data_IF_934542042710
#
_entry.id   IF_934542042710
#
_cell.length_a   1.000
_cell.length_b   1.000
_cell.length_c   1.000
_cell.angle_alpha   90.00
_cell.angle_beta   90.00
_cell.angle_gamma   90.00
#
_symmetry.space_group_name_H-M   'P 1'
#
loop_
_entity.id
_entity.type
_entity.pdbx_description
1 polymer ?
#
# COMPACT_ATOMS: atom_id res chain seq x y z
N UNK A 1 46.91 -34.14 38.44
CA UNK A 1 47.30 -33.53 37.88
C UNK A 1 46.65 -33.69 36.68
N UNK A 2 45.29 -33.19 36.03
CA UNK A 2 45.04 -33.84 34.59
C UNK A 2 45.34 -32.79 33.96
N UNK A 3 46.18 -33.14 33.17
CA UNK A 3 46.28 -31.79 31.78
C UNK A 3 45.61 -31.76 31.04
N UNK A 4 45.18 -30.49 30.25
CA UNK A 4 44.59 -30.49 29.77
C UNK A 4 45.17 -29.87 28.15
N UNK A 5 44.33 -31.50 27.21
CA UNK A 5 45.14 -31.12 26.20
C UNK A 5 44.60 -30.92 24.84
N UNK A 6 44.79 -30.74 23.88
CA UNK A 6 44.11 -30.25 22.70
C UNK A 6 43.12 -30.65 22.43
N UNK A 7 42.60 -32.45 22.70
CA UNK A 7 41.51 -32.76 22.57
C UNK A 7 40.65 -33.01 23.49
N UNK A 8 41.18 -32.88 24.87
CA UNK A 8 40.09 -32.48 26.31
C UNK A 8 39.47 -30.76 25.80
N UNK A 9 39.82 -30.29 25.06
CA UNK A 9 39.19 -29.05 24.65
C UNK A 9 38.57 -29.06 23.80
N UNK A 10 39.01 -29.68 22.39
CA UNK A 10 38.16 -30.20 21.41
C UNK A 10 36.22 -30.78 21.69
N UNK A 11 36.49 -31.90 22.40
CA UNK A 11 35.81 -32.97 22.94
C UNK A 11 34.54 -31.50 24.12
N UNK A 12 35.17 -30.69 25.01
CA UNK A 12 34.71 -29.43 25.74
C UNK A 12 33.87 -28.87 24.56
N UNK A 13 34.37 -28.66 23.73
CA UNK A 13 33.75 -27.77 22.24
C UNK A 13 32.65 -28.22 21.86
N UNK A 14 32.98 -29.25 21.50
CA UNK A 14 31.67 -30.39 20.82
C UNK A 14 30.45 -30.40 21.79
N UNK A 15 30.55 -30.41 22.94
CA UNK A 15 29.33 -30.44 23.96
C UNK A 15 28.99 -29.25 24.73
N UNK A 16 29.78 -28.46 24.67
CA UNK A 16 29.37 -26.67 25.11
C UNK A 16 29.05 -26.08 24.46
N UNK A 17 29.86 -25.91 22.81
CA UNK A 17 29.04 -25.05 21.72
C UNK A 17 27.73 -24.94 21.45
N UNK A 18 27.44 -26.39 20.76
CA UNK A 18 26.11 -26.46 20.84
C UNK A 18 25.02 -25.82 21.99
N UNK A 19 25.09 -26.18 23.26
CA UNK A 19 24.31 -26.04 24.67
C UNK A 19 24.18 -24.67 24.50
N UNK A 20 25.12 -23.66 24.46
CA UNK A 20 25.33 -22.83 24.41
C UNK A 20 24.48 -21.68 23.45
N UNK A 21 24.76 -22.09 22.02
CA UNK A 21 23.44 -22.02 21.01
C UNK A 21 22.20 -22.30 21.40
N UNK A 22 22.27 -23.39 21.30
CA UNK A 22 20.88 -24.03 21.94
C UNK A 22 19.96 -23.06 23.31
N UNK A 23 20.82 -22.45 24.07
CA UNK A 23 20.23 -21.78 25.20
C UNK A 23 20.40 -20.66 25.07
N UNK A 24 21.18 -19.82 24.00
CA UNK A 24 20.97 -18.31 23.10
C UNK A 24 19.62 -18.46 22.12
N UNK A 25 19.47 -19.51 21.71
CA UNK A 25 17.99 -19.32 20.65
C UNK A 25 17.32 -19.59 21.67
N UNK A 26 17.23 -19.99 22.57
CA UNK A 26 15.86 -20.30 23.24
C UNK A 26 15.44 -19.15 24.65
N UNK A 27 16.72 -18.46 24.33
CA UNK A 27 16.50 -16.96 25.06
C UNK A 27 15.88 -16.33 24.70
N UNK A 28 16.40 -16.11 22.96
CA UNK A 28 16.16 -15.07 21.68
C UNK A 28 14.54 -15.58 21.52
N UNK A 29 13.82 -16.44 21.06
CA UNK A 29 12.78 -17.24 21.13
C UNK A 29 11.65 -17.23 22.27
N UNK A 30 12.27 -16.82 23.80
CA UNK A 30 11.50 -16.57 24.75
C UNK A 30 11.16 -15.07 24.48
N UNK A 31 11.97 -14.11 24.20
CA UNK A 31 11.93 -12.71 24.33
C UNK A 31 11.92 -12.28 23.01
N UNK A 32 11.99 -12.73 22.00
CA UNK A 32 11.42 -12.39 20.75
C UNK A 32 10.42 -12.66 19.88
N UNK A 33 9.89 -13.60 20.47
CA UNK A 33 8.05 -13.77 19.74
C UNK A 33 7.59 -12.51 20.09
N UNK A 34 6.74 -12.02 19.15
CA UNK A 34 5.67 -11.69 18.91
C UNK A 34 4.79 -11.87 20.19
N UNK A 35 4.38 -11.26 21.17
CA UNK A 35 2.84 -11.42 22.30
C UNK A 35 1.96 -10.39 21.97
N UNK A 36 2.53 -9.31 21.06
CA UNK A 36 1.59 -8.81 20.68
C UNK A 36 1.07 -8.34 19.31
N UNK A 37 0.47 -8.63 18.92
CA UNK A 37 -0.36 -8.58 17.27
C UNK A 37 -0.75 -7.55 16.67
N UNK A 38 -0.43 -6.76 15.40
CA UNK A 38 -0.33 -5.79 15.11
C UNK A 38 -0.98 -5.97 14.22
N UNK A 39 -2.59 -5.26 14.06
CA UNK A 39 -3.05 -4.94 12.65
C UNK A 39 -3.79 -3.87 12.09
N UNK A 40 -4.42 -3.50 11.26
CA UNK A 40 -5.25 -2.67 10.50
C UNK A 40 -6.25 -2.35 11.33
N UNK A 41 -6.51 -0.65 12.02
CA UNK A 41 -7.45 -0.53 12.21
C UNK A 41 -8.59 -0.50 11.20
N UNK A 42 -9.91 -0.15 11.68
CA UNK A 42 -11.40 0.10 10.79
C UNK A 42 -11.22 0.83 9.36
N UNK A 43 -10.12 1.69 9.50
CA UNK A 43 -10.09 2.62 8.32
C UNK A 43 -9.47 1.20 7.29
N UNK A 44 -8.72 0.73 7.51
CA UNK A 44 -8.00 0.28 6.68
C UNK A 44 -6.37 0.74 6.46
N UNK A 45 -5.93 1.64 7.04
CA UNK A 45 -5.04 2.58 7.04
C UNK A 45 -4.07 2.49 8.55
N UNK A 46 -2.92 2.38 8.60
CA UNK A 46 -2.35 2.59 9.86
C UNK A 46 -2.34 4.15 9.81
N UNK A 47 -1.93 4.96 8.89
CA UNK A 47 -1.81 6.58 8.23
C UNK A 47 -2.38 6.87 6.98
N UNK A 48 -2.21 8.38 7.05
CA UNK A 48 -2.37 8.85 5.27
C UNK A 48 -2.12 10.15 5.46
N UNK A 49 -1.79 10.61 4.57
CA UNK A 49 -1.25 12.15 4.08
C UNK A 49 -1.96 12.69 2.74
N UNK A 50 -2.73 13.81 3.15
CA UNK A 50 -3.44 14.22 2.02
C UNK A 50 -2.20 15.03 1.24
N UNK A 51 -2.12 14.16 -0.51
CA UNK A 51 -1.18 15.18 -1.64
C UNK A 51 -1.73 16.32 -1.68
N UNK A 52 -0.56 17.62 -1.70
CA UNK A 52 -0.86 19.17 -1.54
C UNK A 52 -0.56 19.47 -2.73
N UNK A 53 -0.40 19.83 -4.16
CA UNK A 53 0.79 20.21 -5.06
C UNK A 53 1.18 21.21 -4.85
N UNK A 54 0.87 22.30 -3.66
CA UNK A 54 1.41 23.74 -3.00
C UNK A 54 2.71 23.44 -1.73
N UNK A 55 2.82 22.05 -1.41
CA UNK A 55 3.63 21.77 -0.17
C UNK A 55 4.86 20.86 -1.42
N UNK A 56 6.47 20.99 -0.84
CA UNK A 56 7.37 20.30 -0.77
C UNK A 56 7.13 18.35 -0.96
N UNK A 57 7.32 18.04 -1.57
CA UNK A 57 7.14 16.46 -1.06
C UNK A 57 8.08 16.53 0.17
N UNK A 58 9.42 17.18 0.83
CA UNK A 58 9.86 16.37 2.15
C UNK A 58 9.23 17.50 3.05
N UNK A 59 8.28 18.00 2.58
CA UNK A 59 7.22 18.89 4.22
C UNK A 59 5.81 18.17 3.98
N UNK A 60 5.48 16.74 3.40
CA UNK A 60 4.61 15.73 3.05
C UNK A 60 5.07 14.83 4.26
N UNK A 61 4.17 14.70 5.30
CA UNK A 61 5.07 13.82 6.35
C UNK A 61 3.40 13.33 7.21
N UNK A 62 3.55 11.92 7.11
CA UNK A 62 2.34 11.30 8.22
C UNK A 62 3.09 11.35 9.58
N UNK A 63 1.68 12.33 10.50
CA UNK A 63 2.07 12.75 11.81
C UNK A 63 1.26 12.00 13.19
N UNK A 64 0.61 11.07 11.97
CA UNK A 64 0.02 10.01 12.99
C UNK A 64 -0.20 8.33 12.50
N UNK A 65 -0.01 8.21 13.66
CA UNK A 65 -0.17 5.97 13.19
C UNK A 65 -1.35 5.92 14.21
N UNK A 66 -2.61 5.36 13.94
CA UNK A 66 -3.66 4.20 14.36
C UNK A 66 -3.23 2.70 13.98
N UNK A 67 -3.49 1.44 14.67
CA UNK A 67 -3.33 0.52 14.79
C UNK A 67 -4.29 -0.14 15.42
N UNK A 68 -4.71 -1.96 15.22
CA UNK A 68 -4.61 -2.94 16.91
C UNK A 68 -4.26 -3.39 16.81
N UNK A 69 -3.85 -3.33 18.39
CA UNK A 69 -2.97 -4.00 19.06
C UNK A 69 -3.52 -4.68 19.82
N UNK A 70 -3.37 -6.58 19.64
CA UNK A 70 -4.23 -8.02 20.22
C UNK A 70 -3.34 -8.47 21.12
N UNK A 71 -3.63 -8.96 22.40
CA UNK A 71 -2.64 -9.93 23.27
C UNK A 71 -2.67 -11.17 22.74
N UNK A 72 -1.53 -11.55 22.21
CA UNK A 72 -1.05 -13.21 21.97
C UNK A 72 -0.46 -13.82 22.52
N UNK A 73 -0.65 -13.38 24.08
CA UNK A 73 0.66 -14.07 25.11
C UNK A 73 0.40 -15.55 25.56
N UNK A 74 0.71 -16.61 25.67
CA UNK A 74 0.42 -18.29 25.27
C UNK A 74 -0.31 -18.92 26.29
N UNK A 75 -0.24 -17.88 27.57
CA UNK A 75 -0.30 -18.23 28.67
C UNK A 75 -2.16 -17.81 29.11
N UNK A 76 -2.93 -16.80 28.54
CA UNK A 76 -3.71 -16.29 28.59
C UNK A 76 -3.95 -15.21 29.30
N UNK A 77 -2.42 -14.27 29.64
CA UNK A 77 -2.35 -13.36 30.87
C UNK A 77 -2.72 -12.49 30.47
N UNK A 78 -3.58 -11.21 30.96
CA UNK A 78 -3.15 -9.85 30.84
C UNK A 78 -2.59 -8.95 30.62
N UNK A 79 -2.71 -8.17 30.12
CA UNK A 79 -1.81 -6.90 29.91
C UNK A 79 -2.36 -5.42 30.54
N UNK A 80 -1.78 -5.28 31.83
CA UNK A 80 -3.13 -4.24 32.40
C UNK A 80 -2.10 -2.65 32.87
N UNK A 81 -2.79 -1.73 32.87
CA UNK A 81 -2.38 -0.50 33.09
C UNK A 81 -0.88 -0.16 33.06
N UNK A 82 -0.14 -0.54 31.53
CA UNK A 82 1.05 -0.40 30.95
C UNK A 82 1.42 1.41 29.97
N UNK A 83 2.70 0.70 29.82
CA UNK A 83 3.33 2.07 29.01
C UNK A 83 3.43 1.51 28.13
N UNK A 84 3.08 1.55 26.47
CA UNK A 84 3.23 1.03 25.60
C UNK A 84 4.22 1.97 24.51
N UNK A 85 4.77 2.10 23.98
CA UNK A 85 6.15 3.12 22.96
C UNK A 85 5.89 2.13 21.91
N UNK A 86 5.24 2.66 20.98
CA UNK A 86 5.46 2.80 19.68
C UNK A 86 7.02 3.22 19.09
N UNK A 87 7.36 2.51 18.19
CA UNK A 87 8.89 2.96 17.54
C UNK A 87 8.67 2.26 16.18
N UNK A 88 8.33 3.33 14.86
CA UNK A 88 8.74 3.34 14.15
C UNK A 88 9.54 3.41 13.18
N UNK A 89 10.36 2.74 11.89
CA UNK A 89 11.75 2.52 12.16
C UNK A 89 11.37 2.43 10.64
N UNK A 90 12.43 3.72 9.76
CA UNK A 90 11.91 3.43 8.46
C UNK A 90 13.50 4.02 7.88
N UNK A 91 13.79 4.33 6.44
CA UNK A 91 14.80 4.44 5.68
C UNK A 91 14.03 5.53 4.66
N UNK A 92 14.89 6.36 4.41
CA UNK A 92 14.30 7.65 3.74
C UNK A 92 15.06 7.91 2.06
N UNK A 93 14.29 7.17 1.13
CA UNK A 93 14.62 7.52 -0.52
C UNK A 93 14.85 8.77 -0.44
N UNK A 94 16.41 8.70 -1.45
CA UNK A 94 17.62 9.37 -1.96
C UNK A 94 16.44 10.80 -2.97
N UNK A 95 16.21 9.92 -3.66
CA UNK A 95 14.94 10.20 -5.11
C UNK A 95 13.90 10.05 -4.84
N UNK A 96 13.19 10.13 -5.90
CA UNK A 96 11.76 9.95 -5.51
C UNK A 96 11.60 8.48 -5.88
N UNK A 97 9.90 8.20 -5.15
CA UNK A 97 10.07 6.65 -4.82
C UNK A 97 9.23 6.39 -5.44
N UNK A 98 8.45 7.14 -6.00
CA UNK A 98 6.87 6.66 -6.69
C UNK A 98 7.49 6.57 -8.47
N UNK A 99 8.38 5.79 -8.61
CA UNK A 99 8.93 5.54 -9.94
C UNK A 99 9.11 3.67 -9.79
N UNK A 100 9.17 3.11 -11.49
CA UNK A 100 9.74 1.55 -11.69
C UNK A 100 10.94 1.43 -11.01
N UNK A 101 10.99 0.25 -10.32
CA UNK A 101 12.17 -0.15 -10.27
C UNK A 101 12.98 0.29 -9.13
N UNK A 102 14.38 -0.17 -8.73
CA UNK A 102 15.04 0.40 -7.61
C UNK A 102 15.48 1.66 -7.26
N UNK A 103 15.35 2.12 -6.03
CA UNK A 103 15.49 3.43 -5.36
C UNK A 103 16.82 3.44 -4.46
N UNK A 104 17.46 4.07 -4.78
CA UNK A 104 18.84 4.60 -3.32
C UNK A 104 18.00 5.00 -2.34
N UNK A 105 18.41 4.83 -1.28
CA UNK A 105 17.97 5.02 0.40
C UNK A 105 19.12 5.24 0.79
N UNK A 106 18.90 5.77 2.02
CA UNK A 106 19.89 6.72 2.91
C UNK A 106 20.19 5.06 4.01
N UNK A 107 21.58 6.05 4.28
CA UNK A 107 22.27 4.63 5.39
C UNK A 107 21.68 4.73 6.41
N UNK A 108 21.80 6.19 6.93
CA UNK A 108 20.76 6.22 8.19
C UNK A 108 19.37 5.55 8.34
N UNK A 109 19.03 4.67 9.55
CA UNK A 109 17.94 4.84 9.92
C UNK A 109 18.04 5.24 10.73
N UNK A 110 16.28 5.96 10.54
CA UNK A 110 15.55 7.04 11.13
C UNK A 110 14.33 6.12 12.29
N UNK A 111 14.11 6.92 13.22
CA UNK A 111 13.30 6.57 14.61
C UNK A 111 12.17 7.48 14.87
N UNK A 112 10.66 7.04 14.75
CA UNK A 112 9.86 8.03 15.07
C UNK A 112 9.14 7.06 16.45
N UNK A 113 9.30 7.70 17.67
CA UNK A 113 9.30 7.38 18.74
C UNK A 113 8.38 8.03 19.90
N UNK A 114 7.08 7.03 20.16
CA UNK A 114 6.17 7.85 20.46
C UNK A 114 5.41 6.96 22.06
N UNK A 115 4.68 7.60 23.18
CA UNK A 115 4.91 6.65 24.13
C UNK A 115 3.30 6.99 25.00
N UNK A 116 2.42 5.70 25.69
CA UNK A 116 1.19 6.23 25.52
C UNK A 116 1.24 5.23 27.30
N UNK A 117 0.69 6.11 27.96
CA UNK A 117 0.50 5.68 29.43
C UNK A 117 -0.90 4.99 29.57
N UNK A 118 -1.10 3.63 30.94
CA UNK A 118 -1.98 3.78 31.64
C UNK A 118 -3.14 2.44 29.62
N UNK A 119 -2.41 1.55 29.51
CA UNK A 119 -2.88 1.14 28.59
C UNK A 119 -3.12 -0.43 28.68
N UNK A 120 -4.29 -0.73 28.65
CA UNK A 120 -4.69 -2.59 29.49
C UNK A 120 -4.73 -3.15 27.58
N UNK A 121 -4.60 -4.23 27.53
CA UNK A 121 -4.72 -4.87 26.14
C UNK A 121 -5.44 -6.37 27.04
N UNK A 122 -6.37 -6.80 27.24
CA UNK A 122 -6.99 -8.13 27.63
C UNK A 122 -6.41 -9.22 27.02
N UNK A 123 -6.12 -10.50 26.90
CA UNK A 123 -6.30 -11.22 26.35
C UNK A 123 -7.18 -11.88 25.43
N UNK A 124 -6.41 -12.06 24.16
CA UNK A 124 -7.48 -12.56 22.73
C UNK A 124 -8.41 -11.48 22.53
N UNK A 125 -8.42 -9.83 23.50
CA UNK A 125 -9.19 -8.72 22.84
C UNK A 125 -7.78 -8.21 22.08
N UNK A 126 -8.63 -7.33 21.54
CA UNK A 126 -7.67 -6.14 20.43
C UNK A 126 -8.44 -4.78 20.60
N UNK A 127 -7.25 -4.40 21.18
CA UNK A 127 -7.12 -2.31 21.29
C UNK A 127 -7.05 -1.52 20.26
N UNK A 128 -7.72 -0.48 19.51
CA UNK A 128 -6.80 0.46 19.04
C UNK A 128 -6.18 1.93 19.21
N UNK A 129 -5.16 1.31 18.87
CA UNK A 129 -4.16 2.40 20.02
C UNK A 129 -4.12 3.72 18.08
N UNK A 130 -4.10 4.79 19.07
CA UNK A 130 -3.92 5.81 18.30
C UNK A 130 -2.41 6.86 18.47
N UNK A 131 -1.72 6.84 17.96
CA UNK A 131 -0.55 7.48 18.45
C UNK A 131 -0.07 9.27 17.53
N UNK A 132 0.19 9.53 18.27
CA UNK A 132 0.55 11.49 17.84
C UNK A 132 2.48 11.48 17.46
N UNK A 133 2.30 11.56 16.29
CA UNK A 133 4.37 11.69 15.85
C UNK A 133 4.79 13.11 15.89
N UNK A 134 3.85 13.58 16.19
CA UNK A 134 4.06 15.15 15.94
C UNK A 134 4.48 15.67 17.25
N UNK A 135 4.23 15.10 18.25
CA UNK A 135 4.25 15.12 19.64
C UNK A 135 6.45 14.49 20.31
N UNK A 136 6.83 13.90 19.18
CA UNK A 136 8.18 13.51 18.77
C UNK A 136 9.15 14.39 18.69
N UNK A 137 9.89 13.96 20.14
CA UNK A 137 11.24 15.12 20.38
C UNK A 137 12.00 14.98 18.95
N UNK A 138 13.11 15.89 19.71
CA UNK A 138 13.98 16.77 18.65
C UNK A 138 15.29 15.55 17.47
N UNK A 139 14.69 14.35 18.38
CA UNK A 139 15.56 13.33 17.62
C UNK A 139 14.82 12.02 16.49
N UNK A 140 13.04 12.31 16.89
CA UNK A 140 11.86 11.21 16.13
C UNK A 140 11.43 12.08 15.38
N UNK A 141 10.90 12.18 14.06
CA UNK A 141 10.67 12.36 13.20
C UNK A 141 9.35 11.92 12.47
N UNK A 142 8.13 13.00 12.13
CA UNK A 142 7.32 12.48 11.84
C UNK A 142 7.98 11.72 10.17
N UNK A 143 7.10 10.52 9.83
CA UNK A 143 7.33 9.49 8.69
C UNK A 143 7.20 10.43 7.16
N UNK A 144 7.95 10.51 7.11
CA UNK A 144 8.15 11.25 5.29
C UNK A 144 7.18 10.25 4.13
N UNK A 145 7.16 10.80 3.22
CA UNK A 145 5.86 10.12 2.51
C UNK A 145 7.09 9.61 1.34
N UNK A 146 8.28 10.11 1.86
CA UNK A 146 9.69 9.15 0.87
C UNK A 146 10.64 7.92 1.75
N UNK A 147 9.28 7.68 2.62
CA UNK A 147 9.78 6.49 4.22
C UNK A 147 10.21 4.96 2.78
N UNK A 148 10.64 4.52 3.34
CA UNK A 148 10.98 3.03 2.79
C UNK A 148 11.44 2.13 4.09
N UNK A 149 11.21 0.99 3.74
CA UNK A 149 11.66 -0.35 5.03
C UNK A 149 10.41 0.28 5.79
N UNK A 150 9.47 0.72 6.38
CA UNK A 150 8.72 0.80 6.90
C UNK A 150 8.36 -0.10 8.31
N UNK A 151 8.70 -0.03 9.56
CA UNK A 151 8.48 -1.03 10.14
C UNK A 151 7.68 -0.20 11.54
N UNK A 152 6.76 -1.29 11.95
CA UNK A 152 6.04 -1.00 13.36
C UNK A 152 6.19 -1.87 14.62
N UNK A 153 6.83 -1.18 15.81
CA UNK A 153 7.31 -2.31 16.68
C UNK A 153 6.39 -1.37 17.86
N UNK A 154 5.62 -2.36 18.61
CA UNK A 154 5.17 -1.99 19.97
C UNK A 154 5.92 -3.03 21.08
N UNK A 155 6.70 -2.15 22.10
CA UNK A 155 7.44 -2.35 23.44
C UNK A 155 5.96 -1.71 24.44
N UNK A 156 5.50 -2.90 24.96
CA UNK A 156 4.66 -2.72 26.03
C UNK A 156 5.45 -3.26 27.51
N UNK A 157 5.53 -2.24 28.50
CA UNK A 157 5.98 -2.28 29.83
C UNK A 157 4.52 -2.37 30.99
N UNK A 158 4.69 -2.75 31.44
CA UNK A 158 3.61 -3.01 33.09
C UNK A 158 3.28 -4.54 33.76
N UNK A 159 2.05 -4.51 34.40
CA UNK A 159 1.37 -5.47 35.13
C UNK A 159 1.21 -6.56 33.72
N UNK A 160 2.04 -8.31 33.41
CA UNK A 160 1.46 -8.90 33.27
C UNK A 160 1.26 -10.10 33.72
N UNK A 161 -0.51 -10.55 33.62
CA UNK A 161 -0.38 -11.77 34.55
C UNK A 161 -0.11 -11.62 36.08
N UNK A 162 -0.80 -10.42 36.68
CA UNK A 162 -0.14 -9.84 38.14
C UNK A 162 1.06 -9.92 37.93
N UNK A 163 2.12 -9.85 37.51
CA UNK A 163 3.38 -9.79 37.78
C UNK A 163 3.98 -8.11 36.88
N UNK A 164 4.56 -7.40 38.17
CA UNK A 164 4.43 -5.93 37.50
C UNK A 164 5.90 -5.48 36.91
N UNK A 165 6.09 -5.00 36.20
CA UNK A 165 7.01 -4.44 35.01
C UNK A 165 7.67 -5.57 34.15
N UNK A 166 6.86 -6.46 33.81
CA UNK A 166 7.00 -7.27 32.54
C UNK A 166 6.55 -6.56 31.40
N UNK A 167 7.34 -6.87 30.69
CA UNK A 167 7.51 -6.66 28.81
C UNK A 167 7.26 -7.43 28.42
N UNK A 168 6.51 -7.03 27.21
CA UNK A 168 5.52 -7.71 25.97
C UNK A 168 5.96 -6.84 24.68
N UNK A 169 6.27 -7.45 23.37
CA UNK A 169 6.68 -6.81 22.50
C UNK A 169 5.66 -7.44 21.30
N UNK A 170 5.71 -6.57 20.17
CA UNK A 170 5.25 -6.39 18.82
C UNK A 170 5.76 -6.17 17.54
N UNK A 171 5.78 -7.04 16.48
CA UNK A 171 6.27 -6.27 15.06
C UNK A 171 5.30 -6.76 14.01
N UNK A 172 5.60 -5.62 12.98
CA UNK A 172 4.72 -5.55 12.11
C UNK A 172 5.63 -4.81 10.90
N UNK A 173 5.93 -5.40 9.48
CA UNK A 173 6.05 -4.97 8.73
C UNK A 173 5.03 -4.46 7.70
N UNK A 174 4.85 -3.14 7.31
CA UNK A 174 4.22 -2.62 6.60
C UNK A 174 4.51 -2.16 5.74
N UNK A 175 3.26 -1.23 4.45
CA UNK A 175 3.61 -0.70 3.07
C UNK A 175 4.82 0.22 3.43
N UNK A 176 5.71 0.65 2.22
CA UNK A 176 6.24 1.89 1.68
C UNK A 176 4.57 3.17 1.78
N UNK A 177 4.93 3.93 1.68
CA UNK A 177 3.93 5.04 1.56
C UNK A 177 3.38 5.10 0.08
N UNK A 178 2.00 4.88 0.04
CA UNK A 178 1.54 4.31 -1.26
C UNK A 178 0.56 5.06 -1.86
N UNK A 179 0.94 6.09 -3.04
CA UNK A 179 0.03 7.12 -3.55
C UNK A 179 -1.35 6.48 -4.01
N UNK A 180 -2.07 7.14 -4.01
CA UNK A 180 -3.63 7.02 -4.29
C UNK A 180 -3.78 7.97 -5.49
N UNK A 181 -3.89 6.97 -6.63
CA UNK A 181 -3.77 7.76 -7.93
C UNK A 181 -5.02 7.55 -9.08
N UNK A 182 -5.62 8.28 -9.54
CA UNK A 182 -6.82 8.10 -10.49
C UNK A 182 -6.90 8.76 -11.72
N UNK A 183 -6.88 8.45 -12.65
CA UNK A 183 -6.60 9.30 -14.36
C UNK A 183 -8.31 9.01 -14.76
N UNK A 184 -8.49 10.10 -15.31
CA UNK A 184 -10.24 10.25 -15.61
C UNK A 184 -9.89 10.15 -17.49
N UNK A 185 -10.01 9.04 -17.88
CA UNK A 185 -9.93 8.87 -19.22
C UNK A 185 -11.46 9.02 -19.94
N UNK A 186 -12.53 9.74 -19.49
CA UNK A 186 -13.77 9.77 -20.20
C UNK A 186 -13.32 10.90 -21.41
N UNK A 187 -12.33 12.05 -21.47
CA UNK A 187 -12.20 12.53 -22.87
C UNK A 187 -11.25 11.48 -23.57
N UNK A 188 -11.78 10.15 -23.76
CA UNK A 188 -11.39 9.44 -24.78
C UNK A 188 -12.96 8.39 -24.77
N UNK A 189 -13.10 7.81 -25.80
CA UNK A 189 -14.04 6.51 -25.95
C UNK A 189 -13.62 5.72 -26.87
N UNK A 190 -14.06 4.64 -26.88
CA UNK A 190 -13.70 2.82 -27.38
C UNK A 190 -14.30 3.02 -28.12
N UNK A 191 -14.21 3.22 -29.51
CA UNK A 191 -15.70 2.50 -30.81
C UNK A 191 -14.68 1.69 -31.93
N UNK A 192 -15.88 0.40 -31.71
CA UNK A 192 -15.20 -0.17 -32.82
C UNK A 192 -14.03 -0.84 -32.95
N UNK A 193 -12.97 -0.95 -31.55
CA UNK A 193 -11.72 -1.24 -30.78
C UNK A 193 -11.16 -0.31 -31.46
N UNK A 194 -10.98 1.24 -31.71
CA UNK A 194 -10.51 2.17 -32.02
C UNK A 194 -10.72 3.49 -30.84
N UNK A 195 -9.47 4.49 -30.17
CA UNK A 195 -9.94 5.59 -29.49
C UNK A 195 -10.60 6.40 -30.26
N UNK A 196 -11.35 7.19 -29.81
CA UNK A 196 -11.67 8.72 -30.44
C UNK A 196 -11.78 9.68 -29.58
N UNK A 197 -11.24 10.64 -29.67
CA UNK A 197 -11.86 12.01 -29.05
C UNK A 197 -13.57 11.89 -28.98
N UNK A 198 -13.55 11.87 -27.54
CA UNK A 198 -15.23 11.74 -26.56
C UNK A 198 -16.32 13.50 -27.14
N UNK A 199 -17.31 13.16 -27.52
CA UNK A 199 -17.91 14.42 -28.10
C UNK A 199 -17.26 15.01 -29.62
N UNK A 200 -16.79 14.25 -30.11
CA UNK A 200 -16.17 15.25 -31.33
C UNK A 200 -17.60 14.85 -32.36
N UNK A 201 -17.62 15.72 -33.22
CA UNK A 201 -18.12 15.56 -34.78
C UNK A 201 -18.56 14.44 -35.39
N UNK A 202 -16.82 14.06 -35.47
CA UNK A 202 -16.75 12.53 -36.05
C UNK A 202 -16.80 11.24 -34.92
N UNK A 203 -16.92 10.97 -33.61
CA UNK A 203 -16.97 10.50 -33.05
C UNK A 203 -18.58 10.24 -33.06
N UNK A 204 -19.85 11.44 -33.15
CA UNK A 204 -21.20 11.61 -32.77
C UNK A 204 -21.51 10.90 -33.87
N UNK A 205 -21.09 10.95 -35.08
CA UNK A 205 -21.30 10.93 -36.33
C UNK A 205 -21.50 9.18 -36.73
N UNK A 206 -21.30 8.38 -35.48
CA UNK A 206 -21.41 6.89 -35.15
C UNK A 206 -22.76 6.33 -34.79
N UNK A 207 -23.52 7.60 -34.15
CA UNK A 207 -24.73 7.42 -33.66
C UNK A 207 -25.58 8.59 -33.59
N UNK A 208 -25.28 9.50 -34.18
CA UNK A 208 -26.44 10.47 -34.76
C UNK A 208 -27.06 10.06 -36.19
N UNK A 209 -28.26 9.58 -35.99
CA UNK A 209 -29.04 8.67 -36.86
C UNK A 209 -30.01 10.04 -37.74
N UNK A 210 -29.78 11.28 -36.84
CA UNK A 210 -31.15 12.30 -37.75
C UNK A 210 -30.04 13.77 -38.21
N UNK A 211 -28.79 13.52 -38.03
CA UNK A 211 -27.48 14.50 -38.45
C UNK A 211 -28.05 15.48 -37.90
N UNK A 212 -28.39 15.49 -36.77
CA UNK A 212 -28.22 16.84 -35.23
C UNK A 212 -27.08 16.78 -34.73
N UNK A 213 -26.21 16.42 -34.69
CA UNK A 213 -24.85 16.08 -33.91
C UNK A 213 -25.27 16.31 -32.52
N UNK A 214 -26.07 15.15 -32.27
CA UNK A 214 -26.32 14.97 -30.95
C UNK A 214 -26.40 13.03 -30.65
N UNK A 215 -25.74 13.00 -29.91
CA UNK A 215 -25.70 11.10 -29.65
C UNK A 215 -26.90 10.70 -29.29
N UNK A 216 -27.78 9.91 -29.82
CA UNK A 216 -29.01 9.73 -30.12
C UNK A 216 -29.41 8.24 -28.92
N UNK A 217 -28.59 7.58 -29.08
CA UNK A 217 -28.52 6.12 -28.19
C UNK A 217 -27.18 6.06 -27.56
N UNK A 218 -26.19 6.24 -27.57
CA UNK A 218 -25.07 5.46 -26.52
C UNK A 218 -24.23 7.44 -26.18
N UNK A 219 -23.88 7.03 -24.70
CA UNK A 219 -23.32 8.04 -24.51
C UNK A 219 -21.78 8.10 -24.87
N UNK A 220 -21.56 9.01 -25.82
CA UNK A 220 -20.72 9.42 -26.48
C UNK A 220 -19.64 10.67 -25.86
N UNK A 221 -19.76 11.50 -24.98
CA UNK A 221 -19.02 12.93 -24.39
C UNK A 221 -18.09 12.26 -23.64
N UNK A 222 -17.35 13.37 -23.56
CA UNK A 222 -16.71 13.51 -21.92
C UNK A 222 -17.76 13.94 -21.01
N UNK A 223 -17.01 13.57 -19.83
CA UNK A 223 -17.26 13.19 -18.22
C UNK A 223 -16.26 14.03 -17.67
N UNK A 224 -16.30 15.18 -16.38
CA UNK A 224 -15.66 15.00 -15.45
C UNK A 224 -16.42 13.98 -14.65
N UNK A 225 -15.47 13.56 -13.76
CA UNK A 225 -15.97 12.46 -12.30
C UNK A 225 -15.98 13.57 -11.03
N UNK A 226 -16.67 13.53 -10.34
CA UNK A 226 -17.20 14.40 -9.16
C UNK A 226 -17.61 13.43 -7.98
N UNK A 227 -17.18 14.56 -6.54
CA UNK A 227 -17.69 13.50 -5.60
C UNK A 227 -17.28 12.30 -5.78
N UNK A 228 -16.00 12.03 -6.00
CA UNK A 228 -15.53 10.52 -5.39
C UNK A 228 -15.38 10.50 -3.90
N UNK A 229 -15.68 9.38 -3.47
CA UNK A 229 -15.16 8.80 -1.78
C UNK A 229 -14.50 7.72 -2.37
N UNK A 230 -13.62 7.89 -1.30
CA UNK A 230 -12.59 6.73 -1.32
C UNK A 230 -12.38 5.63 0.48
N UNK A 231 -12.44 4.77 0.03
CA UNK A 231 -12.83 3.93 1.41
C UNK A 231 -11.76 2.51 1.61
N UNK A 232 -10.57 2.83 2.40
CA UNK A 232 -9.85 1.53 2.68
C UNK A 232 -9.92 0.65 3.47
N UNK A 233 -10.14 -0.66 3.53
CA UNK A 233 -10.03 -1.88 4.62
C UNK A 233 -9.36 -3.19 4.85
N UNK A 234 -9.03 -3.29 6.03
CA UNK A 234 -8.62 -4.52 5.70
C UNK A 234 -8.73 -6.05 5.20
N UNK A 235 -8.06 -6.85 4.04
CA UNK A 235 -8.62 -7.94 3.67
C UNK A 235 -9.71 -8.70 3.84
N UNK A 236 -9.47 -9.62 5.03
CA UNK A 236 -11.02 -10.18 5.52
C UNK A 236 -12.17 -9.23 5.99
N UNK A 237 -12.30 -7.63 5.88
CA UNK A 237 -13.69 -7.19 6.07
C UNK A 237 -13.34 -5.71 4.99
N UNK A 238 -14.33 -6.07 3.80
CA UNK A 238 -14.01 -5.23 2.92
C UNK A 238 -15.41 -4.25 3.00
N UNK A 239 -14.91 -2.98 2.87
CA UNK A 239 -16.30 -2.09 3.34
C UNK A 239 -16.44 -0.87 2.07
N UNK A 240 -17.55 -0.96 1.05
CA UNK A 240 -17.96 -0.18 0.33
C UNK A 240 -17.69 1.46 0.65
N UNK A 241 -16.98 2.06 -0.14
CA UNK A 241 -16.73 3.71 -0.12
C UNK A 241 -18.48 4.20 0.13
N UNK A 242 -18.80 5.30 0.16
CA UNK A 242 -20.26 6.22 0.80
C UNK A 242 -19.67 7.58 1.05
N UNK A 243 -20.43 8.53 0.58
CA UNK A 243 -20.86 10.08 0.99
C UNK A 243 -20.39 10.14 2.85
N UNK A 244 -20.82 9.29 3.61
CA UNK A 244 -20.92 9.09 5.20
C UNK A 244 -20.19 8.16 5.33
N UNK A 245 -19.52 7.21 5.20
CA UNK A 245 -18.75 6.68 5.99
C UNK A 245 -17.04 6.21 4.09
N UNK A 246 -16.35 7.11 4.32
CA UNK A 246 -15.12 7.24 3.63
C UNK A 246 -13.65 7.70 4.43
N UNK A 247 -12.64 7.52 3.90
CA UNK A 247 -11.48 8.11 4.45
C UNK A 247 -11.30 9.46 3.67
N UNK A 248 -11.04 9.56 2.28
CA UNK A 248 -10.96 11.02 1.83
C UNK A 248 -11.77 11.19 0.67
N UNK A 249 -12.18 12.50 0.36
CA UNK A 249 -12.78 12.83 -0.72
C UNK A 249 -12.11 13.69 -1.70
N UNK A 250 -11.95 13.48 -3.29
CA UNK A 250 -12.00 14.21 -4.11
C UNK A 250 -13.04 15.18 -5.06
N UNK A 251 -13.16 16.21 -4.93
CA UNK A 251 -14.28 16.74 -5.46
C UNK A 251 -14.68 16.99 -6.57
N UNK A 252 -13.45 16.89 -7.53
CA UNK A 252 -13.12 16.48 -8.95
C UNK A 252 -12.49 16.17 -9.60
N UNK A 253 -12.75 15.09 -10.76
CA UNK A 253 -11.27 15.02 -11.97
C UNK A 253 -11.71 15.71 -13.43
N UNK A 254 -11.42 15.90 -13.85
CA UNK A 254 -11.45 16.79 -15.38
C UNK A 254 -11.10 15.53 -16.18
N UNK A 255 -12.30 15.35 -17.24
CA UNK A 255 -11.96 14.76 -18.27
C UNK A 255 -10.75 14.75 -18.75
N UNK A 256 -9.89 13.33 -19.32
CA UNK A 256 -8.60 14.07 -19.45
C UNK A 256 -7.39 14.10 -18.44
N UNK A 257 -7.42 14.25 -17.52
CA UNK A 257 -6.57 14.58 -16.24
C UNK A 257 -5.91 13.67 -14.59
N UNK A 258 -5.12 13.69 -14.80
CA UNK A 258 -4.34 12.52 -13.54
C UNK A 258 -4.88 13.43 -12.29
N UNK A 259 -4.90 12.91 -11.19
CA UNK A 259 -4.82 13.36 -9.64
C UNK A 259 -4.43 12.09 -8.79
N UNK A 260 -3.42 12.51 -8.03
CA UNK A 260 -3.26 11.86 -6.86
C UNK A 260 -3.75 12.66 -5.51
N UNK A 261 -4.74 11.68 -4.95
CA UNK A 261 -5.26 12.38 -3.79
C UNK A 261 -4.35 12.10 -2.13
N UNK A 262 -3.93 11.21 -2.24
CA UNK A 262 -3.08 10.71 -1.03
C UNK A 262 -2.14 9.65 -0.71
N UNK A 263 -1.47 9.67 0.15
CA UNK A 263 -0.38 8.40 0.47
C UNK A 263 -1.27 7.52 1.82
N UNK A 264 -0.62 6.47 1.73
CA UNK A 264 -1.39 5.52 2.71
C UNK A 264 0.11 5.04 2.99
N UNK A 265 0.16 4.76 4.29
CA UNK A 265 0.58 3.63 4.89
C UNK A 265 -0.76 1.78 5.09
N UNK A 266 -0.18 1.18 4.41
CA UNK A 266 -1.66 -0.17 5.28
C UNK A 266 -0.17 -1.59 5.23
N UNK A 267 -1.28 -2.92 5.09
CA UNK A 267 -0.73 -3.48 4.90
C UNK A 267 -0.49 -4.29 3.31
N UNK A 268 0.00 -4.78 3.15
CA UNK A 268 0.66 -5.16 1.27
C UNK A 268 -0.49 -5.24 0.17
N UNK A 269 -1.73 -6.06 0.97
CA UNK A 269 -3.19 -6.27 0.39
C UNK A 269 -3.89 -5.72 1.56
N UNK A 270 -5.18 -4.74 0.64
CA UNK A 270 -5.65 -4.41 1.42
C UNK A 270 -7.24 -4.58 0.77
N UNK A 271 -8.62 -4.19 1.02
CA UNK A 271 -9.68 -3.62 0.22
C UNK A 271 -9.68 -2.23 -0.43
N UNK A 272 -9.63 -1.64 -0.98
CA UNK A 272 -10.86 0.07 -1.39
C UNK A 272 -11.77 -0.39 -1.67
N UNK A 273 -12.86 0.62 -1.58
CA UNK A 273 -13.92 1.36 -1.99
C UNK A 273 -13.74 2.35 -3.22
N UNK A 274 -14.28 2.48 -3.91
CA UNK A 274 -14.38 3.80 -4.63
C UNK A 274 -16.05 4.06 -5.06
N UNK A 275 -16.89 5.04 -4.36
CA UNK A 275 -17.72 5.84 -5.17
C UNK A 275 -17.95 7.09 -5.73
N UNK A 276 -18.12 7.19 -6.93
CA UNK A 276 -18.76 8.59 -7.28
C UNK A 276 -20.07 8.87 -7.68
N UNK A 277 -20.61 9.81 -6.59
CA UNK A 277 -22.17 10.31 -7.00
C UNK A 277 -22.15 11.37 -8.20
N UNK A 278 -21.06 12.59 -8.43
CA UNK A 278 -21.82 13.27 -9.67
C UNK A 278 -20.93 12.94 -10.95
N UNK A 279 -21.24 13.20 -12.32
CA UNK A 279 -20.78 13.32 -13.44
C UNK A 279 -21.22 14.28 -14.13
N UNK A 280 -20.25 15.22 -14.21
CA UNK A 280 -20.25 16.70 -14.87
C UNK A 280 -20.19 16.38 -16.55
N UNK A 281 -21.54 16.37 -17.39
CA UNK A 281 -21.30 16.81 -18.93
C UNK A 281 -20.35 17.95 -18.97
N UNK A 282 -19.45 17.86 -19.96
CA UNK A 282 -18.60 18.82 -19.89
C UNK A 282 -19.51 18.98 -21.73
N UNK A 283 -20.43 18.92 -22.36
CA UNK A 283 -21.31 19.43 -23.13
C UNK A 283 -22.46 19.55 -23.12
N UNK A 284 -23.05 20.81 -23.25
CA UNK A 284 -24.24 21.31 -22.96
C UNK A 284 -25.43 20.15 -23.87
N UNK A 285 -24.75 19.93 -24.89
CA UNK A 285 -26.07 19.00 -26.00
C UNK A 285 -25.98 17.80 -25.17
N UNK A 286 -25.12 17.58 -24.16
CA UNK A 286 -24.87 15.63 -23.65
C UNK A 286 -26.39 15.76 -22.51
N UNK A 287 -27.51 15.18 -23.43
CA UNK A 287 -28.34 14.77 -22.73
C UNK A 287 -28.24 13.31 -21.15
N UNK A 288 -27.34 12.86 -21.36
CA UNK A 288 -27.13 11.48 -20.70
C UNK A 288 -26.94 11.92 -19.30
N UNK A 289 -27.69 11.00 -18.09
CA UNK A 289 -27.58 11.18 -16.88
C UNK A 289 -27.08 9.81 -16.47
N UNK A 290 -26.26 10.44 -15.16
CA UNK A 290 -25.55 8.73 -14.60
C UNK A 290 -25.90 8.90 -13.49
N UNK A 291 -26.13 7.39 -12.60
CA UNK A 291 -25.99 7.05 -11.60
C UNK A 291 -24.54 7.55 -10.93
N UNK A 292 -24.90 7.36 -9.02
CA UNK A 292 -23.80 7.28 -8.63
C UNK A 292 -23.65 5.24 -8.32
N UNK A 293 -22.19 5.00 -8.72
CA UNK A 293 -21.75 3.83 -8.50
C UNK A 293 -20.71 3.70 -7.75
N UNK A 294 -21.14 2.50 -7.14
CA UNK A 294 -19.63 2.43 -6.07
C UNK A 294 -19.28 1.03 -6.54
N UNK A 295 -17.56 0.84 -6.06
CA UNK A 295 -17.08 -0.30 -6.78
C UNK A 295 -16.21 -0.58 -5.15
N UNK A 296 -15.83 -1.54 -5.41
CA UNK A 296 -14.94 -2.69 -4.35
C UNK A 296 -13.77 -3.44 -4.95
N UNK A 297 -12.71 -2.79 -4.47
CA UNK A 297 -11.83 -3.87 -5.21
C UNK A 297 -10.41 -4.26 -4.52
N UNK A 298 -9.94 -5.45 -4.46
CA UNK A 298 -8.78 -5.66 -3.62
C UNK A 298 -8.09 -4.86 -4.20
N UNK A 299 -6.59 -4.17 -3.52
CA UNK A 299 -5.73 -3.65 -3.87
C UNK A 299 -4.28 -4.08 -3.20
N UNK A 300 -3.38 -3.68 -3.50
CA UNK A 300 -2.11 -3.50 -3.38
C UNK A 300 -1.56 -2.31 -2.94
N UNK A 301 -0.46 -2.65 -1.88
CA UNK A 301 0.07 -1.46 -1.46
C UNK A 301 1.82 -1.26 -1.92
N UNK A 302 2.59 -0.23 -2.02
CA UNK A 302 4.12 -0.53 -2.39
C UNK A 302 4.36 -1.58 -1.21
N UNK A 303 5.71 -2.18 -1.87
CA UNK A 303 6.50 -3.30 -1.28
C UNK A 303 7.90 -2.59 -1.88
N UNK A 304 8.76 -2.34 -1.16
CA UNK A 304 9.80 -2.14 -1.50
C UNK A 304 11.13 -2.42 -0.81
N UNK A 305 11.44 -4.21 -0.41
CA UNK A 305 11.95 -4.36 0.28
C UNK A 305 12.78 -5.88 -0.17
N UNK A 306 13.71 -5.90 0.79
CA UNK A 306 14.56 -7.26 -0.25
C UNK A 306 14.67 -8.52 1.73
N UNK A 307 13.98 -9.10 0.79
CA UNK A 307 13.26 -10.75 2.16
C UNK A 307 13.64 -11.48 1.71
N UNK A 308 13.72 -12.60 2.92
CA UNK A 308 14.58 -14.02 2.42
C UNK A 308 13.70 -14.98 2.24
N UNK A 309 13.57 -15.87 1.04
CA UNK A 309 12.72 -16.71 0.55
C UNK A 309 12.46 -18.04 1.40
N UNK A 310 12.79 -19.02 2.16
CA UNK A 310 12.77 -19.68 2.68
C UNK A 310 12.20 -21.04 1.82
N UNK A 311 11.23 -20.80 0.62
CA UNK A 311 10.96 -21.91 0.23
C UNK A 311 11.31 -21.93 -1.47
N UNK A 312 12.45 -21.10 -1.29
CA UNK A 312 12.96 -21.55 -2.82
C UNK A 312 13.76 -22.13 -2.80
N UNK A 313 14.33 -23.09 -3.70
CA UNK A 313 15.23 -24.02 -3.83
C UNK A 313 16.74 -23.20 -4.37
N UNK A 314 16.96 -22.08 -3.31
CA UNK A 314 18.60 -21.57 -3.71
C UNK A 314 19.35 -22.48 -3.45
N UNK A 315 20.60 -22.30 -4.58
CA UNK A 315 21.41 -23.65 -4.66
C UNK A 315 22.34 -23.68 -3.30
N UNK A 316 22.99 -24.13 -3.05
CA UNK A 316 23.96 -24.13 -2.15
C UNK A 316 24.60 -22.44 -1.56
N UNK A 317 24.50 -21.60 -2.14
CA UNK A 317 24.69 -20.32 -2.12
C UNK A 317 23.70 -19.42 -1.25
N UNK A 318 23.74 -19.52 0.03
CA UNK A 318 22.53 -18.33 0.82
C UNK A 318 22.20 -17.44 0.17
N UNK A 319 22.86 -16.58 -0.37
CA UNK A 319 22.64 -14.76 -1.04
C UNK A 319 21.86 -15.47 -2.10
N UNK A 320 21.56 -16.72 -2.55
CA UNK A 320 20.29 -16.39 -3.80
C UNK A 320 19.13 -16.22 -3.11
N UNK A 321 19.02 -16.44 -1.78
CA UNK A 321 17.39 -16.88 -1.27
C UNK A 321 17.19 -15.29 -0.90
N UNK A 322 18.06 -14.15 -1.28
CA UNK A 322 17.10 -13.07 -1.03
C UNK A 322 16.85 -12.70 -2.19
N UNK A 323 15.35 -12.10 -2.02
CA UNK A 323 14.30 -11.37 -3.12
C UNK A 323 14.39 -9.80 -3.09
N UNK A 324 14.62 -9.06 -3.53
CA UNK A 324 14.17 -7.70 -4.30
C UNK A 324 13.06 -7.76 -4.95
N UNK A 325 11.68 -6.78 -3.98
CA UNK A 325 10.76 -6.60 -3.95
C UNK A 325 10.71 -4.92 -5.07
N UNK A 326 10.38 -4.41 -6.00
CA UNK A 326 10.41 -3.06 -6.77
C UNK A 326 9.23 -3.27 -7.50
N UNK A 327 8.76 -2.28 -7.08
CA UNK A 327 7.45 -1.54 -7.35
C UNK A 327 6.92 -1.56 -8.98
N UNK A 328 6.03 -1.44 -9.92
CA UNK A 328 6.12 -1.34 -10.72
C UNK A 328 4.79 -0.35 -11.29
N UNK A 329 5.24 0.95 -11.55
CA UNK A 329 4.38 1.94 -12.03
C UNK A 329 3.74 1.67 -13.36
N UNK A 330 2.74 1.90 -13.45
CA UNK A 330 1.77 2.00 -14.66
C UNK A 330 2.14 3.10 -15.70
N UNK A 331 2.65 3.63 -16.51
CA UNK A 331 2.97 4.87 -17.59
C UNK A 331 1.40 4.33 -18.24
N UNK A 332 0.50 5.54 -18.19
CA UNK A 332 -0.60 6.14 -18.86
C UNK A 332 -0.78 7.15 -19.53
N UNK A 333 -0.75 7.58 -20.76
CA UNK A 333 -1.07 8.91 -21.04
C UNK A 333 0.00 10.04 -20.72
N UNK A 334 1.31 9.62 -20.40
CA UNK A 334 2.48 10.19 -19.92
C UNK A 334 2.66 10.67 -18.49
N UNK A 335 1.86 9.80 -17.92
CA UNK A 335 2.05 10.17 -16.09
C UNK A 335 1.95 8.56 -15.61
N UNK A 336 3.08 8.73 -14.90
CA UNK A 336 3.17 7.44 -14.16
C UNK A 336 1.85 6.64 -12.62
N UNK A 337 1.69 6.21 -12.84
CA UNK A 337 0.50 5.90 -11.75
C UNK A 337 0.68 4.74 -11.05
N UNK A 338 0.12 4.50 -9.80
CA UNK A 338 0.17 3.04 -8.52
C UNK A 338 -1.26 2.67 -8.96
N UNK A 339 -1.38 1.09 -9.70
CA UNK A 339 -2.46 0.71 -9.61
C UNK A 339 -3.25 0.11 -8.78
N UNK A 340 -2.74 0.14 -7.87
CA UNK A 340 -2.95 -0.94 -6.60
C UNK A 340 -3.70 -0.16 -5.48
N UNK A 341 -3.87 0.98 -5.33
CA UNK A 341 -4.97 1.83 -4.64
C UNK A 341 -5.83 2.78 -5.44
N UNK A 342 -5.56 2.64 -6.06
CA UNK A 342 -6.59 3.54 -7.69
C UNK A 342 -7.05 3.27 -8.23
N UNK A 343 -7.44 4.30 -9.61
CA UNK A 343 -7.89 3.43 -10.73
C UNK A 343 -8.56 4.57 -11.97
N UNK A 344 -8.71 3.72 -13.46
CA UNK A 344 -8.98 4.60 -14.09
C UNK A 344 -10.40 4.90 -14.90
N UNK A 345 -10.57 5.92 -15.00
CA UNK A 345 -12.00 5.83 -15.38
C UNK A 345 -12.22 6.19 -16.15
N UNK A 346 -13.48 5.68 -17.06
CA UNK A 346 -13.71 4.97 -18.82
C UNK A 346 -15.10 5.28 -18.75
N UNK A 347 -15.11 5.28 -19.80
CA UNK A 347 -16.78 5.47 -20.48
C UNK A 347 -17.13 4.38 -21.22
N UNK A 348 -18.50 3.76 -21.31
CA UNK A 348 -18.32 2.60 -22.20
C UNK A 348 -18.46 2.43 -22.93
N UNK A 349 -17.96 1.42 -23.60
CA UNK A 349 -17.50 1.15 -24.98
C UNK A 349 -18.45 0.83 -26.01
N UNK A 350 -18.47 1.38 -26.89
CA UNK A 350 -19.63 1.28 -28.66
C UNK A 350 -19.26 0.44 -29.25
N UNK A 351 -19.87 -0.44 -30.23
CA UNK A 351 -20.82 -1.29 -29.15
C UNK A 351 -20.02 -1.98 -27.54
N UNK A 352 -20.81 -2.25 -27.36
CA UNK A 352 -20.34 -2.29 -25.65
C UNK A 352 -19.72 -3.57 -25.87
N UNK A 353 -19.43 -4.52 -26.93
CA UNK A 353 -18.09 -5.80 -27.28
C UNK A 353 -16.89 -5.47 -27.79
N UNK A 354 -16.61 -3.94 -27.68
CA UNK A 354 -15.63 -3.18 -28.35
C UNK A 354 -14.32 -2.98 -27.01
N UNK A 355 -12.83 -3.54 -27.73
CA UNK A 355 -11.61 -3.49 -26.95
C UNK A 355 -10.70 -3.08 -27.57
N UNK A 356 -10.84 -1.86 -26.72
CA UNK A 356 -9.29 -1.12 -27.23
C UNK A 356 -8.38 -1.05 -26.42
N UNK A 357 -7.27 -1.20 -27.24
CA UNK A 357 -5.87 -1.71 -26.39
C UNK A 357 -5.66 -0.09 -26.01
N UNK A 358 -5.54 -0.28 -24.75
CA UNK A 358 -4.24 1.26 -23.73
C UNK A 358 -3.46 1.57 -24.83
N UNK A 359 -2.68 0.99 -25.39
CA UNK A 359 -1.19 0.85 -25.91
C UNK A 359 -1.24 1.87 -26.96
N UNK A 360 -2.27 1.89 -27.75
CA UNK A 360 -3.64 3.10 -28.96
C UNK A 360 -3.32 4.52 -28.40
N UNK A 361 -3.37 4.60 -27.12
CA UNK A 361 -3.19 6.51 -26.33
C UNK A 361 -2.18 7.08 -26.17
N UNK A 362 -0.88 6.06 -26.67
CA UNK A 362 0.48 6.21 -26.77
C UNK A 362 1.45 7.33 -25.85
N UNK A 363 2.18 7.33 -25.51
CA UNK A 363 3.15 6.37 -25.57
C UNK A 363 3.78 5.70 -24.28
N UNK A 364 4.25 4.40 -24.27
CA UNK A 364 5.07 3.21 -22.91
C UNK A 364 6.13 3.72 -23.60
N UNK A 365 7.70 3.59 -22.89
CA UNK A 365 8.51 2.81 -22.82
C UNK A 365 8.61 1.28 -21.79
N UNK A 366 8.38 0.12 -22.45
CA UNK A 366 8.66 -0.97 -21.98
C UNK A 366 9.57 -1.47 -20.52
N UNK A 367 9.18 -2.62 -20.58
CA UNK A 367 8.24 -3.92 -19.87
C UNK A 367 7.90 -4.61 -18.41
N UNK A 368 7.22 -5.59 -18.31
CA UNK A 368 7.33 -6.64 -18.27
C UNK A 368 6.01 -7.02 -18.78
N UNK A 369 5.63 -7.86 -20.27
CA UNK A 369 4.57 -8.44 -20.33
C UNK A 369 4.60 -9.33 -19.06
N UNK A 370 2.71 -9.33 -18.93
CA UNK A 370 2.43 -10.77 -18.06
C UNK A 370 2.45 -12.08 -19.13
N UNK A 371 3.88 -12.43 -19.60
CA UNK A 371 3.85 -13.77 -19.94
C UNK A 371 4.74 -14.30 -19.14
N UNK A 372 3.85 -15.20 -18.12
CA UNK A 372 5.22 -15.71 -17.14
C UNK A 372 5.59 -15.07 -16.01
N UNK A 373 5.91 -15.33 -15.03
CA UNK A 373 6.83 -14.58 -13.94
C UNK A 373 8.35 -14.89 -15.03
N UNK A 374 8.77 -13.66 -15.07
CA UNK A 374 10.01 -13.31 -15.86
C UNK A 374 10.80 -14.03 -14.78
N UNK A 375 11.68 -14.78 -15.46
CA UNK A 375 12.58 -15.46 -14.72
C UNK A 375 13.51 -14.13 -14.58
N UNK A 376 14.11 -14.50 -12.62
CA UNK A 376 14.64 -13.77 -11.95
C UNK A 376 15.69 -13.03 -12.62
N UNK A 377 16.24 -11.78 -12.58
CA UNK A 377 17.40 -11.33 -13.02
C UNK A 377 18.45 -11.56 -12.16
N UNK A 378 19.19 -12.58 -12.25
CA UNK A 378 20.53 -12.42 -10.83
C UNK A 378 21.32 -10.94 -11.62
N UNK A 379 21.35 -10.18 -10.65
CA UNK A 379 22.93 -9.71 -10.05
C UNK A 379 23.38 -9.71 -8.51
N UNK A 380 24.54 -9.85 -8.50
CA UNK A 380 25.68 -10.10 -7.03
C UNK A 380 24.79 -10.88 -6.13
N UNK A 381 23.88 -11.96 -6.53
CA UNK A 381 23.29 -13.23 -5.88
C UNK A 381 21.92 -12.97 -5.68
N UNK A 382 21.35 -11.49 -6.09
CA UNK A 382 19.92 -11.20 -5.11
C UNK A 382 19.32 -11.52 -6.47
N UNK A 383 17.67 -11.90 -6.53
CA UNK A 383 16.74 -11.94 -7.34
C UNK A 383 15.87 -10.92 -7.21
N UNK A 384 16.15 -9.68 -7.94
CA UNK A 384 14.57 -8.73 -8.19
C UNK A 384 13.40 -9.76 -8.93
N UNK A 385 12.10 -9.42 -7.98
CA UNK A 385 10.84 -9.33 -8.07
C UNK A 385 9.80 -8.41 -8.38
N UNK A 386 9.60 -8.16 -9.86
CA UNK A 386 8.51 -7.01 -10.34
C UNK A 386 7.32 -7.04 -9.36
N UNK A 387 6.81 -6.29 -8.50
CA UNK A 387 5.34 -6.15 -8.16
C UNK A 387 4.56 -5.51 -9.09
N UNK A 388 4.06 -5.70 -9.39
CA UNK A 388 2.71 -5.07 -10.89
C UNK A 388 1.76 -4.92 -10.08
N UNK A 389 0.63 -3.68 -9.51
CA UNK A 389 -0.07 -3.97 -9.66
C UNK A 389 -1.04 -3.00 -10.78
N UNK A 390 -1.80 -3.77 -11.84
CA UNK A 390 -2.34 -3.22 -12.94
C UNK A 390 -3.84 -2.02 -12.26
N UNK A 391 -4.09 -1.19 -12.66
CA UNK A 391 -4.87 -0.21 -12.64
C UNK A 391 -6.00 -0.77 -12.84
N UNK A 392 -7.07 -0.82 -11.51
CA UNK A 392 -8.57 -1.12 -12.15
C UNK A 392 -9.23 -0.07 -13.12
N UNK A 393 -10.56 -0.73 -13.63
CA UNK A 393 -11.22 0.52 -14.85
C UNK A 393 -12.51 0.43 -14.06
N UNK A 394 -12.82 1.73 -13.99
CA UNK A 394 -14.04 2.11 -13.47
C UNK A 394 -15.15 2.66 -14.58
N UNK A 395 -15.73 1.92 -14.65
CA UNK A 395 -16.63 2.64 -16.29
C UNK A 395 -17.65 2.77 -15.61
N UNK A 396 -18.15 4.07 -16.31
CA UNK A 396 -18.80 4.32 -16.34
C UNK A 396 -20.16 3.97 -16.83
N UNK A 397 -20.88 3.55 -16.40
CA UNK A 397 -22.39 3.03 -16.74
C UNK A 397 -23.63 3.91 -16.94
N UNK A 398 -24.67 3.57 -17.73
CA UNK A 398 -25.56 4.29 -17.70
C UNK A 398 -26.85 3.62 -16.90
#
# INVERSE_FOLDING_TARGET
MFLLDDAVHEDYAATLVPRAVGYSAALMEHFFKSQIEISLPDDGVYAFVRHDDNLPHDDMNFTKISLKAKNILPKGEDMENGKIILIVTYRVAQTNPFVTGVVDVSNEIYHSIVTKTGVTIYNGDTEDLTFDLTSSSTTSKSIPIWATDVYLQLAYKGDIGGNPYEVAFGYKDISEPTPVDFFNNMDKICIENNWYDAGTPQTLAFVDKNGNHIASVVDLYAHDAANIYLRYSPLDNPIPASASDNLATIAKINAGAFKRELYILTDYDFNYGVNFTGVETVNENNTFRHLSKGYLFQGMAIKRQTEFMSSWNCDYDPNNCYVQFEPGFYSFRGVYLWGGAGGILTNEAYPKSSVCSFSQLNPIPNPSTPDTMQSPTQEGGTVSIPVYAEPRFITLSR
#
